data_IF_510063050902
#
_entry.id   IF_510063050902
#
_cell.length_a   1.000
_cell.length_b   1.000
_cell.length_c   1.000
_cell.angle_alpha   90.00
_cell.angle_beta   90.00
_cell.angle_gamma   90.00
#
_symmetry.space_group_name_H-M   'P 1'
#
loop_
_entity.id
_entity.type
_entity.pdbx_description
1 polymer ?
#
# COMPACT_ATOMS: atom_id res chain seq x y z
N UNK A 1 2.53 8.83 -6.13
CA UNK A 1 1.46 8.46 -5.56
C UNK A 1 0.41 7.83 -6.15
N UNK A 2 0.35 6.58 -6.09
CA UNK A 2 -0.70 5.65 -7.10
C UNK A 2 -1.86 6.66 -7.05
N UNK A 3 -1.96 6.53 -8.23
CA UNK A 3 -2.93 7.30 -8.84
C UNK A 3 -4.55 6.37 -9.02
N UNK A 4 -4.68 5.40 -8.32
CA UNK A 4 -5.55 4.56 -8.79
C UNK A 4 -6.56 5.21 -7.45
N UNK A 5 -7.75 5.11 -7.24
CA UNK A 5 -8.72 6.06 -6.55
C UNK A 5 -8.21 5.64 -4.64
N UNK A 6 -8.45 4.10 -4.47
CA UNK A 6 -8.13 3.00 -2.72
C UNK A 6 -6.90 3.82 -2.70
N UNK A 7 -5.62 3.60 -3.21
CA UNK A 7 -3.99 3.66 -2.92
C UNK A 7 -4.35 4.83 -2.97
N UNK A 8 -4.49 5.87 -3.79
CA UNK A 8 -4.20 7.48 -3.26
C UNK A 8 -5.13 7.99 -2.41
N UNK A 9 -6.11 7.45 -1.70
CA UNK A 9 -7.13 7.88 -0.54
C UNK A 9 -5.77 7.14 0.81
N UNK A 10 -5.19 6.02 0.38
CA UNK A 10 -4.77 5.52 1.37
C UNK A 10 -3.60 6.62 1.60
N UNK A 11 -2.69 6.80 0.18
CA UNK A 11 -1.27 7.41 0.61
C UNK A 11 -1.79 8.70 1.14
N UNK A 12 -3.04 9.46 1.16
CA UNK A 12 -3.59 11.12 1.64
C UNK A 12 -3.16 10.72 2.90
N UNK A 13 -4.41 9.97 3.43
CA UNK A 13 -4.38 9.46 4.87
C UNK A 13 -3.71 8.97 5.46
N UNK A 14 -2.54 8.47 4.83
CA UNK A 14 -0.85 8.07 5.80
C UNK A 14 -0.26 9.33 5.67
N UNK A 15 0.26 10.31 4.47
CA UNK A 15 0.51 11.75 4.95
C UNK A 15 -0.34 12.36 6.09
N UNK A 16 -1.32 12.56 5.94
CA UNK A 16 -2.40 12.95 7.30
C UNK A 16 -1.87 12.96 8.37
N UNK A 17 -1.91 11.49 8.89
CA UNK A 17 -1.95 10.35 9.85
C UNK A 17 -0.29 10.88 10.78
N UNK A 18 0.65 11.19 9.39
CA UNK A 18 2.00 11.87 9.55
C UNK A 18 2.40 12.78 9.74
N UNK A 19 1.01 13.88 9.80
CA UNK A 19 1.15 15.48 9.38
C UNK A 19 1.80 15.97 8.57
N UNK A 20 2.08 15.42 7.40
CA UNK A 20 2.80 16.21 6.26
C UNK A 20 1.69 17.15 5.79
N UNK A 21 0.52 16.76 5.40
CA UNK A 21 -1.18 17.61 5.34
C UNK A 21 -2.09 17.40 6.07
N UNK A 22 -2.97 18.26 5.83
CA UNK A 22 -4.53 17.99 6.50
C UNK A 22 -5.31 17.91 5.34
N UNK A 23 -6.24 16.82 5.71
CA UNK A 23 -7.21 16.44 4.58
C UNK A 23 -8.74 17.18 5.36
N UNK A 24 -9.78 17.71 4.78
CA UNK A 24 -11.06 18.50 4.98
C UNK A 24 -11.81 16.76 5.87
N UNK A 25 -12.76 17.39 7.05
CA UNK A 25 -13.32 16.33 7.40
C UNK A 25 -14.24 16.00 7.14
N UNK A 26 -14.33 14.68 6.75
CA UNK A 26 -15.51 13.52 6.39
C UNK A 26 -15.30 13.32 5.27
N UNK A 27 -14.12 13.68 4.43
CA UNK A 27 -13.59 12.17 3.10
C UNK A 27 -13.59 11.08 2.62
N UNK A 28 -13.58 10.46 4.18
CA UNK A 28 -13.69 8.93 4.39
C UNK A 28 -12.36 8.10 3.87
N UNK A 29 -12.79 7.18 3.06
CA UNK A 29 -11.52 6.46 2.74
C UNK A 29 -10.97 6.91 1.38
N UNK A 30 -11.34 7.31 0.02
CA UNK A 30 -10.89 8.35 -1.15
C UNK A 30 -10.90 9.01 -0.87
N UNK A 31 -10.47 9.92 -0.50
CA UNK A 31 -9.70 11.51 -1.05
C UNK A 31 -9.29 11.37 -1.40
N UNK A 32 -9.30 12.92 -2.42
CA UNK A 32 -8.39 13.21 -3.28
C UNK A 32 -7.12 14.31 -3.10
N UNK A 33 -6.48 14.54 -4.01
CA UNK A 33 -5.88 15.89 -4.20
C UNK A 33 -6.21 17.19 -3.75
N UNK A 34 -7.45 17.23 -4.09
CA UNK A 34 -8.46 18.36 -3.72
C UNK A 34 -9.21 18.81 -2.37
N UNK A 35 -8.99 17.30 -1.37
CA UNK A 35 -9.44 17.57 -0.23
C UNK A 35 -8.44 17.63 1.03
N UNK A 36 -7.19 18.36 0.29
CA UNK A 36 -6.15 18.72 1.45
C UNK A 36 -6.63 20.01 1.77
N UNK A 37 -6.49 20.15 2.85
CA UNK A 37 -7.13 21.47 3.90
C UNK A 37 -5.76 22.48 3.87
N UNK A 38 -4.89 21.70 4.34
CA UNK A 38 -3.84 22.23 4.93
C UNK A 38 -2.62 21.25 4.45
N UNK A 39 -1.35 22.48 3.79
CA UNK A 39 -0.03 21.61 3.05
C UNK A 39 1.37 22.83 3.60
N UNK A 40 1.59 22.92 4.61
CA UNK A 40 2.61 23.60 5.50
C UNK A 40 3.94 23.51 4.75
N UNK A 41 4.11 22.29 3.81
CA UNK A 41 5.25 22.10 3.43
C UNK A 41 5.40 22.32 1.68
N UNK A 42 4.13 22.77 1.39
CA UNK A 42 4.37 22.94 -0.34
C UNK A 42 4.00 21.82 -0.96
N UNK A 43 3.63 20.82 -0.09
CA UNK A 43 4.52 19.32 -1.09
C UNK A 43 3.00 19.54 -2.68
N UNK A 44 3.65 19.20 -3.60
CA UNK A 44 3.07 19.23 -4.84
C UNK A 44 2.66 17.64 -5.20
N UNK A 45 1.53 17.48 -5.32
CA UNK A 45 1.04 15.66 -5.57
C UNK A 45 1.04 15.58 -6.69
N UNK A 46 2.17 14.20 -6.96
CA UNK A 46 1.74 13.60 -8.33
C UNK A 46 1.39 12.60 -8.16
N UNK A 47 0.85 12.05 -9.03
CA UNK A 47 -0.06 10.95 -9.23
C UNK A 47 0.52 10.15 -10.01
N UNK A 48 1.15 8.77 -10.14
CA UNK A 48 1.47 7.80 -11.52
C UNK A 48 1.01 6.57 -11.05
N UNK A 49 1.12 5.92 -12.28
CA UNK A 49 0.39 4.45 -11.96
C UNK A 49 1.21 3.88 -11.25
N UNK A 50 1.11 2.72 -10.20
CA UNK A 50 1.54 2.03 -9.23
C UNK A 50 3.18 1.44 -9.67
N UNK A 51 3.16 0.67 -10.96
CA UNK A 51 4.61 0.21 -11.32
C UNK A 51 5.20 1.36 -11.43
N UNK A 52 5.05 2.55 -11.89
CA UNK A 52 6.14 3.81 -12.10
C UNK A 52 6.29 4.29 -11.07
N UNK A 53 6.06 4.35 -9.64
CA UNK A 53 6.73 4.78 -8.77
C UNK A 53 8.01 4.43 -7.86
N UNK A 54 8.78 3.22 -8.19
CA UNK A 54 10.10 2.97 -7.89
C UNK A 54 11.16 3.57 -8.58
N UNK A 55 10.36 4.23 -10.01
CA UNK A 55 11.51 5.08 -10.83
C UNK A 55 11.12 6.33 -10.72
N UNK A 56 10.49 7.00 -10.07
CA UNK A 56 10.11 8.37 -9.30
C UNK A 56 11.36 8.68 -8.59
N UNK A 57 11.92 7.84 -7.73
CA UNK A 57 13.17 7.65 -6.68
C UNK A 57 14.14 8.36 -7.28
N UNK A 58 14.37 8.32 -8.68
CA UNK A 58 15.28 8.78 -9.06
C UNK A 58 15.83 10.07 -9.40
N UNK A 59 13.99 10.89 -9.50
CA UNK A 59 13.75 12.19 -9.66
C UNK A 59 14.64 12.95 -8.83
N UNK A 60 15.16 13.64 -8.86
CA UNK A 60 15.80 14.74 -7.76
C UNK A 60 14.58 15.81 -7.39
N UNK A 61 13.99 15.94 -7.78
CA UNK A 61 12.65 17.11 -7.41
C UNK A 61 11.22 15.82 -6.08
N UNK A 62 11.90 14.73 -6.45
CA UNK A 62 10.91 13.53 -6.02
C UNK A 62 11.33 13.86 -3.95
N UNK A 63 10.73 14.52 -3.66
CA UNK A 63 11.24 14.14 -1.85
C UNK A 63 10.67 13.27 -1.17
N UNK A 64 9.27 12.49 -1.59
CA UNK A 64 8.39 11.24 -0.90
C UNK A 64 7.95 11.07 -1.63
N UNK A 65 8.13 9.49 -2.45
CA UNK A 65 7.08 8.49 -2.93
C UNK A 65 6.59 7.15 -2.15
N UNK A 66 4.86 7.16 -1.92
CA UNK A 66 4.39 6.31 -1.19
C UNK A 66 4.04 5.23 -2.24
N UNK A 67 5.01 4.26 -2.28
CA UNK A 67 5.11 3.14 -2.80
C UNK A 67 4.42 1.79 -2.28
N UNK A 68 3.73 0.80 -2.73
CA UNK A 68 3.37 -0.29 -2.65
C UNK A 68 4.37 -1.25 -2.28
N UNK A 69 4.40 -2.25 -1.70
CA UNK A 69 5.46 -3.66 -0.93
C UNK A 69 5.85 -4.32 -2.25
N UNK A 70 4.83 -4.77 -3.28
CA UNK A 70 5.00 -5.11 -4.48
C UNK A 70 5.51 -4.60 -5.37
N UNK A 71 5.68 -3.26 -5.79
CA UNK A 71 6.86 -2.68 -6.67
C UNK A 71 8.21 -2.82 -5.60
N UNK A 72 8.08 -1.98 -4.19
CA UNK A 72 9.44 -1.83 -3.92
C UNK A 72 10.21 -2.73 -3.29
N UNK A 73 9.91 -4.25 -2.96
CA UNK A 73 11.08 -5.11 -3.39
C UNK A 73 11.18 -5.77 -4.25
N UNK A 74 10.63 -5.34 -5.63
CA UNK A 74 11.34 -5.32 -6.86
C UNK A 74 12.76 -4.62 -7.17
N UNK A 75 12.92 -3.55 -6.76
CA UNK A 75 13.97 -3.16 -6.83
C UNK A 75 14.42 -3.42 -5.27
N UNK A 76 14.77 -3.94 -4.44
CA UNK A 76 15.52 -4.26 -2.91
C UNK A 76 14.82 -3.41 -1.82
N UNK A 77 13.98 -2.68 -2.08
CA UNK A 77 13.34 -1.65 -1.26
C UNK A 77 13.01 -2.57 0.16
N UNK A 78 13.14 -2.26 1.50
CA UNK A 78 12.18 -2.41 2.39
C UNK A 78 11.46 -1.67 3.06
N UNK A 79 10.37 -1.91 3.59
CA UNK A 79 9.79 -1.09 4.95
C UNK A 79 10.79 -0.55 5.94
N UNK A 80 11.28 -1.94 6.71
CA UNK A 80 11.92 -1.71 7.83
C UNK A 80 12.92 -1.20 7.72
N UNK A 81 13.87 -0.91 6.18
CA UNK A 81 14.83 -0.99 6.00
C UNK A 81 15.00 0.99 5.62
N UNK A 82 14.49 0.94 4.42
CA UNK A 82 14.19 2.23 3.48
C UNK A 82 12.39 3.19 4.01
N UNK A 83 12.11 2.91 4.77
CA UNK A 83 10.58 3.07 4.89
C UNK A 83 10.78 4.54 5.93
N UNK A 84 10.58 5.58 5.12
CA UNK A 84 10.84 7.24 6.12
C UNK A 84 9.56 7.11 7.20
N UNK A 85 8.19 7.04 6.29
CA UNK A 85 6.95 6.36 7.51
C UNK A 85 6.05 5.40 7.17
N UNK A 86 5.95 4.54 7.58
CA UNK A 86 5.38 3.18 7.39
C UNK A 86 3.83 2.74 7.94
N UNK A 87 2.85 2.41 7.43
CA UNK A 87 1.70 2.20 7.73
C UNK A 87 1.85 0.74 9.12
N UNK A 88 1.30 1.27 10.06
CA UNK A 88 1.40 0.21 11.48
C UNK A 88 1.15 -1.29 10.68
N UNK A 89 1.31 -2.32 11.52
CA UNK A 89 0.66 -3.72 11.40
C UNK A 89 -0.58 -4.21 11.63
N UNK A 90 -1.38 -2.86 12.41
CA UNK A 90 -2.66 -3.12 12.16
C UNK A 90 -3.37 -2.16 11.63
N UNK A 91 -2.55 -1.92 10.02
CA UNK A 91 -3.36 -1.12 9.09
C UNK A 91 -4.60 -2.49 8.59
N UNK A 92 -6.01 -1.52 8.02
CA UNK A 92 -6.84 -2.45 7.69
C UNK A 92 -7.14 -2.60 6.60
N UNK A 93 -6.05 -2.59 5.36
CA UNK A 93 -5.91 -3.01 4.41
C UNK A 93 -4.99 -4.40 3.53
N UNK A 94 -5.63 -5.19 4.48
CA UNK A 94 -5.25 -6.79 3.99
C UNK A 94 -5.47 -7.26 2.86
N UNK A 95 -4.56 -7.77 1.97
CA UNK A 95 -4.96 -8.21 0.46
C UNK A 95 -5.79 -9.79 0.77
N UNK A 96 -6.55 -9.27 0.57
CA UNK A 96 -8.24 -10.74 0.30
C UNK A 96 -7.93 -11.44 -0.87
N UNK A 97 -8.44 -12.97 -0.73
CA UNK A 97 -8.49 -13.67 -1.67
C UNK A 97 -10.33 -13.44 -2.12
N UNK A 98 -10.14 -13.38 -2.97
CA UNK A 98 -11.65 -13.06 -3.48
C UNK A 98 -12.17 -13.75 -4.89
N UNK A 99 -13.54 -14.15 -4.40
CA UNK A 99 -14.49 -14.80 -5.31
C UNK A 99 -15.95 -14.72 -5.61
N UNK A 100 -16.32 -15.41 -6.74
CA UNK A 100 -17.53 -14.37 -6.63
C UNK A 100 -18.51 -15.38 -5.99
N UNK A 101 -19.91 -14.45 -5.54
CA UNK A 101 -20.70 -14.81 -4.18
C UNK A 101 -20.89 -15.79 -4.78
N UNK A 102 -21.53 -16.49 -6.11
CA UNK A 102 -22.02 -17.89 -6.23
C UNK A 102 -21.07 -19.56 -6.06
N UNK A 103 -20.05 -18.75 -5.80
CA UNK A 103 -18.55 -19.38 -5.86
C UNK A 103 -18.46 -19.59 -4.54
N UNK A 104 -17.98 -18.92 -3.85
CA UNK A 104 -17.36 -18.94 -2.56
C UNK A 104 -17.25 -19.95 -1.35
N UNK A 105 -17.92 -20.82 -1.28
CA UNK A 105 -18.34 -21.86 -0.83
C UNK A 105 -17.76 -23.29 -1.33
N UNK A 106 -16.90 -23.12 -2.51
CA UNK A 106 -17.03 -24.03 -3.78
C UNK A 106 -15.14 -25.17 -3.22
N UNK A 107 -15.77 -26.12 -2.89
CA UNK A 107 -14.28 -26.95 -2.67
C UNK A 107 -13.31 -26.92 -3.13
N UNK A 108 -12.61 -26.16 -4.15
CA UNK A 108 -11.68 -25.77 -5.04
C UNK A 108 -11.08 -24.91 -4.21
N UNK A 109 -12.19 -23.19 -3.83
CA UNK A 109 -11.44 -22.35 -3.30
C UNK A 109 -11.55 -22.59 -1.46
N UNK A 110 -11.98 -23.80 -0.82
CA UNK A 110 -11.34 -23.65 0.37
C UNK A 110 -10.26 -24.52 0.63
N UNK A 111 -10.05 -25.58 -0.72
CA UNK A 111 -8.45 -26.42 -0.69
C UNK A 111 -7.74 -24.80 -0.94
N UNK A 112 -7.64 -24.10 -2.11
CA UNK A 112 -6.68 -22.89 -2.28
C UNK A 112 -6.59 -22.13 -0.70
N UNK A 113 -7.65 -22.00 -0.22
CA UNK A 113 -7.37 -21.04 1.26
C UNK A 113 -6.50 -21.66 1.93
N UNK A 114 -6.71 -23.29 2.49
CA UNK A 114 -5.86 -23.75 2.71
C UNK A 114 -4.45 -23.92 2.58
N UNK A 115 -4.20 -24.26 1.35
CA UNK A 115 -2.80 -24.65 0.85
C UNK A 115 -2.14 -22.85 0.70
N UNK A 116 -2.94 -21.67 0.81
CA UNK A 116 -2.36 -20.72 0.55
C UNK A 116 -1.67 -19.97 2.17
N UNK A 117 -2.94 -20.47 2.85
CA UNK A 117 -2.76 -20.27 4.35
C UNK A 117 -1.33 -20.57 4.88
N UNK A 118 -0.58 -21.64 4.18
CA UNK A 118 0.60 -22.39 4.77
C UNK A 118 1.43 -21.55 4.91
N UNK A 119 2.40 -22.71 6.16
CA UNK A 119 4.05 -22.04 6.32
C UNK A 119 4.91 -21.79 5.47
N UNK A 120 4.49 -23.11 4.13
CA UNK A 120 5.73 -22.87 3.24
C UNK A 120 5.19 -21.76 2.44
N UNK A 121 4.20 -21.04 2.13
CA UNK A 121 3.60 -19.82 1.65
C UNK A 121 4.11 -18.59 2.21
N UNK A 122 4.04 -18.72 3.58
CA UNK A 122 4.60 -17.58 4.43
C UNK A 122 6.31 -17.55 4.21
N UNK A 123 6.90 -18.43 4.00
CA UNK A 123 8.24 -18.49 4.10
C UNK A 123 8.91 -18.05 2.91
N UNK A 124 8.07 -18.40 1.61
CA UNK A 124 8.38 -18.26 0.47
C UNK A 124 8.09 -16.66 0.19
N UNK A 125 6.86 -16.21 0.38
CA UNK A 125 6.44 -14.86 1.04
C UNK A 125 7.16 -13.67 1.88
N UNK A 126 8.03 -14.22 2.64
CA UNK A 126 9.55 -13.40 3.24
C UNK A 126 10.61 -13.16 2.18
N UNK A 127 11.23 -14.68 1.62
CA UNK A 127 12.01 -14.32 0.75
C UNK A 127 11.24 -13.14 -0.78
N UNK A 128 10.52 -13.37 -0.95
CA UNK A 128 10.26 -12.81 -2.51
C UNK A 128 10.05 -11.57 -1.64
N UNK A 129 9.50 -11.03 -0.51
CA UNK A 129 9.78 -9.66 -0.17
C UNK A 129 10.52 -9.02 0.92
N UNK A 130 11.83 -9.90 0.56
CA UNK A 130 12.67 -9.56 2.11
C UNK A 130 11.93 -9.21 3.35
N UNK A 131 11.32 -10.11 4.03
CA UNK A 131 10.68 -9.72 5.57
C UNK A 131 9.83 -8.70 5.20
N UNK A 132 9.24 -8.07 4.16
CA UNK A 132 8.17 -6.62 4.45
C UNK A 132 7.08 -7.37 4.29
N UNK A 133 6.63 -8.44 3.87
CA UNK A 133 5.28 -9.11 3.82
C UNK A 133 4.85 -9.83 5.47
N UNK A 134 3.63 -9.20 5.71
CA UNK A 134 2.66 -8.93 6.92
C UNK A 134 1.44 -10.51 6.72
N UNK A 135 1.98 -11.41 7.48
CA UNK A 135 0.96 -12.23 7.56
C UNK A 135 -0.47 -11.72 7.60
N UNK A 136 -1.63 -12.30 6.73
CA UNK A 136 -3.12 -11.70 6.69
C UNK A 136 -4.30 -12.26 7.07
N UNK A 137 -3.68 -13.65 8.06
CA UNK A 137 -4.33 -14.92 8.31
C UNK A 137 -4.04 -15.27 9.75
#
# INVERSE_FOLDING_TARGET
MPNDPTNLGRSLLLLQKVGLIKLKDGVGLLPTSLDIADNPKNLKIVELEAPQLPRSLDDAQIALAVINTTYASQIGLTPAKDGIFVEDKDSPYVNLIVTREDNKDAENVKKFVQAYQSDEVYEAANKVFNGGAVKGW
#
